data_IF_254070149479
#
_entry.id   IF_254070149479
#
_cell.length_a   1.000
_cell.length_b   1.000
_cell.length_c   1.000
_cell.angle_alpha   90.00
_cell.angle_beta   90.00
_cell.angle_gamma   90.00
#
_symmetry.space_group_name_H-M   'P 1'
#
loop_
_entity.id
_entity.type
_entity.pdbx_description
1 polymer ?
#
# COMPACT_ATOMS: atom_id res chain seq x y z
N UNK A 1 13.88 -7.54 -2.68
CA UNK A 1 12.52 -6.97 -2.26
C UNK A 1 12.68 -6.06 -1.11
N UNK A 2 12.12 -4.66 -1.44
CA UNK A 2 12.14 -3.63 -0.09
C UNK A 2 11.21 -4.13 1.06
N UNK A 3 10.73 -2.88 2.07
CA UNK A 3 9.99 -3.43 2.96
C UNK A 3 8.51 -3.51 2.14
N UNK A 4 8.38 -2.27 1.44
CA UNK A 4 7.08 -1.69 1.09
C UNK A 4 6.57 -2.32 -0.32
N UNK A 5 7.37 -3.02 -0.94
CA UNK A 5 7.36 -4.11 -2.10
C UNK A 5 6.35 -5.36 -1.09
N UNK A 6 7.10 -5.96 -0.13
CA UNK A 6 6.56 -6.88 0.89
C UNK A 6 5.18 -6.88 1.41
N UNK A 7 5.23 -5.85 1.83
CA UNK A 7 3.84 -5.23 2.50
C UNK A 7 2.90 -4.95 1.53
N UNK A 8 3.27 -4.55 0.18
CA UNK A 8 2.03 -4.52 -0.99
C UNK A 8 1.80 -6.31 -1.35
N UNK A 9 2.88 -6.96 -1.76
CA UNK A 9 2.22 -7.88 -1.87
C UNK A 9 1.82 -8.90 -0.72
N UNK A 10 2.09 -8.51 0.53
CA UNK A 10 1.20 -9.40 1.65
C UNK A 10 -0.16 -9.20 2.33
N UNK A 11 -0.71 -7.69 2.28
CA UNK A 11 -1.28 -7.22 3.07
C UNK A 11 -2.19 -7.01 2.52
N UNK A 12 -2.07 -6.45 0.81
CA UNK A 12 -2.72 -5.57 0.09
C UNK A 12 -3.58 -5.83 -0.79
N UNK A 13 -2.70 -6.75 -1.45
CA UNK A 13 -3.23 -8.08 -2.75
C UNK A 13 -4.80 -8.28 -2.91
N UNK A 14 -4.76 -7.52 -3.35
CA UNK A 14 -6.84 -6.94 -3.85
C UNK A 14 -7.26 -8.25 -4.72
N UNK A 15 -6.26 -8.63 -5.30
CA UNK A 15 -6.52 -9.47 -6.48
C UNK A 15 -5.71 -10.89 -6.20
N UNK A 16 -5.81 -11.50 -5.03
CA UNK A 16 -5.41 -12.32 -4.60
C UNK A 16 -4.06 -12.91 -5.94
N UNK A 17 -2.95 -12.36 -6.31
CA UNK A 17 -2.02 -12.82 -6.69
C UNK A 17 -0.62 -12.82 -6.41
N UNK A 18 -0.44 -12.44 -5.86
CA UNK A 18 0.71 -12.59 -4.59
C UNK A 18 1.44 -14.06 -4.51
N UNK A 19 0.18 -14.69 -4.84
CA UNK A 19 1.12 -16.08 -4.09
C UNK A 19 1.67 -16.85 -5.77
N UNK A 20 1.83 -16.03 -6.92
CA UNK A 20 1.85 -16.83 -8.29
C UNK A 20 2.52 -15.48 -8.90
N UNK A 21 2.55 -13.84 -8.61
CA UNK A 21 3.06 -13.28 -8.81
C UNK A 21 3.80 -12.05 -7.75
N UNK A 22 4.94 -12.08 -7.83
CA UNK A 22 6.03 -11.73 -6.51
C UNK A 22 5.94 -9.83 -7.16
N UNK A 23 5.61 -9.69 -8.48
CA UNK A 23 6.10 -8.47 -9.12
C UNK A 23 4.99 -7.57 -9.49
N UNK A 24 3.79 -8.17 -9.19
CA UNK A 24 2.39 -7.52 -9.64
C UNK A 24 2.42 -5.89 -9.01
N UNK A 25 2.69 -5.64 -7.88
CA UNK A 25 2.36 -4.48 -6.86
C UNK A 25 3.62 -3.54 -7.34
N UNK A 26 5.05 -3.67 -8.07
CA UNK A 26 6.30 -3.26 -7.86
C UNK A 26 5.86 -1.67 -8.74
N UNK A 27 5.17 -1.81 -9.75
CA UNK A 27 4.91 -0.47 -9.90
C UNK A 27 4.46 0.58 -9.07
N UNK A 28 3.63 0.39 -7.85
CA UNK A 28 3.07 1.15 -6.83
C UNK A 28 4.28 1.59 -6.09
N UNK A 29 5.60 0.77 -5.36
CA UNK A 29 6.49 0.61 -4.57
C UNK A 29 7.06 2.31 -4.90
N UNK A 30 7.36 2.83 -5.59
CA UNK A 30 7.68 4.30 -6.13
C UNK A 30 6.82 5.38 -5.60
N UNK A 31 5.57 5.51 -6.43
CA UNK A 31 4.59 6.18 -5.87
C UNK A 31 4.18 6.57 -4.31
N UNK A 32 4.01 4.94 -3.57
CA UNK A 32 3.92 5.02 -2.34
C UNK A 32 5.22 5.74 -1.27
N UNK A 33 6.35 5.38 -1.74
CA UNK A 33 7.59 5.74 -1.19
C UNK A 33 7.44 7.42 -1.70
N UNK A 34 7.26 7.84 -2.33
CA UNK A 34 7.10 9.67 -2.33
C UNK A 34 6.06 10.36 -1.71
N UNK A 35 4.58 9.79 -1.60
CA UNK A 35 3.81 9.59 -0.34
C UNK A 35 4.75 9.78 1.16
N UNK A 36 5.08 8.77 1.47
CA UNK A 36 5.95 8.12 2.60
C UNK A 36 6.93 9.76 2.59
N UNK A 37 7.64 9.89 1.59
CA UNK A 37 8.54 11.08 1.93
C UNK A 37 8.29 12.47 2.41
N UNK A 38 6.64 12.56 2.06
CA UNK A 38 6.33 13.74 2.04
C UNK A 38 6.10 14.24 3.82
N UNK A 39 6.33 14.96 4.16
CA UNK A 39 6.11 15.89 5.79
C UNK A 39 4.90 15.91 6.17
N UNK A 40 3.91 16.35 5.18
CA UNK A 40 2.62 16.55 5.41
C UNK A 40 1.81 15.53 4.98
N UNK A 41 2.15 14.42 4.52
CA UNK A 41 0.87 13.13 4.19
C UNK A 41 0.71 12.85 5.11
N UNK A 42 -0.38 12.19 5.27
CA UNK A 42 -1.41 11.43 6.58
C UNK A 42 -1.97 10.25 5.97
N UNK A 43 -1.96 9.29 7.09
CA UNK A 43 -2.25 7.96 6.65
C UNK A 43 -3.72 7.77 5.84
N UNK A 44 -4.52 8.66 5.51
CA UNK A 44 -5.73 8.91 5.02
C UNK A 44 -5.13 9.02 2.88
N UNK A 45 -4.49 9.77 2.92
CA UNK A 45 -3.62 9.77 1.28
C UNK A 45 -3.11 8.70 0.78
N UNK A 46 -2.64 7.75 1.58
CA UNK A 46 -2.05 6.50 1.56
C UNK A 46 -3.64 5.58 1.15
N UNK A 47 -4.59 5.55 2.12
CA UNK A 47 -5.91 4.66 1.82
C UNK A 47 -6.48 5.44 0.55
N UNK A 48 -6.73 6.61 0.32
CA UNK A 48 -7.31 6.84 -0.87
C UNK A 48 -6.69 6.60 -1.78
N UNK A 49 -4.99 6.87 -2.14
CA UNK A 49 -3.94 6.41 -3.25
C UNK A 49 -4.23 4.80 -3.81
N UNK A 50 -4.45 4.20 -2.55
CA UNK A 50 -4.75 2.22 -2.52
C UNK A 50 -6.29 2.27 -2.93
N UNK A 51 -7.01 2.87 -2.78
CA UNK A 51 -8.22 3.10 -3.43
C UNK A 51 -8.78 3.66 -4.34
N UNK A 52 -7.80 4.22 -5.21
CA UNK A 52 -7.87 4.96 -6.62
C UNK A 52 -6.91 3.82 -7.39
N UNK A 53 -6.27 3.12 -6.84
CA UNK A 53 -5.68 2.18 -7.71
C UNK A 53 -6.79 0.80 -7.95
N UNK A 54 -7.75 0.32 -7.16
CA UNK A 54 -8.09 -0.56 -7.05
C UNK A 54 -9.41 -0.37 -7.61
N UNK A 55 -9.67 0.99 -8.11
CA UNK A 55 -10.90 1.57 -8.39
C UNK A 55 -10.42 1.23 -9.76
N UNK A 56 -10.06 2.03 -10.32
CA UNK A 56 -9.49 2.85 -11.60
C UNK A 56 -8.30 1.82 -12.58
N UNK A 57 -7.08 1.38 -11.72
CA UNK A 57 -6.28 0.66 -12.48
C UNK A 57 -6.97 -0.72 -12.17
N UNK A 58 -7.50 -1.73 -11.25
CA UNK A 58 -7.96 -2.91 -11.68
C UNK A 58 -9.39 -2.76 -11.34
N UNK A 59 -10.21 -1.97 -11.72
CA UNK A 59 -11.53 -2.36 -11.99
C UNK A 59 -12.28 -2.72 -10.88
N UNK A 60 -11.70 -2.43 -9.73
CA UNK A 60 -12.18 -3.87 -8.68
C UNK A 60 -13.64 -2.82 -8.15
N UNK A 61 -15.06 -3.24 -8.23
CA UNK A 61 -16.48 -2.76 -8.07
C UNK A 61 -17.10 -3.53 -6.83
N UNK A 62 -16.81 -4.87 -6.81
CA UNK A 62 -16.77 -5.73 -5.82
C UNK A 62 -16.05 -6.12 -4.54
N UNK A 63 -16.96 -6.76 -3.45
CA UNK A 63 -15.90 -7.03 -2.31
C UNK A 63 -15.62 -5.61 -1.63
N UNK A 64 -16.33 -4.93 -1.48
CA UNK A 64 -16.18 -3.42 -0.37
C UNK A 64 -15.21 -3.81 0.93
N UNK A 65 -15.72 -4.74 1.26
CA UNK A 65 -15.61 -4.88 2.95
C UNK A 65 -13.95 -5.76 2.96
N UNK A 66 -13.85 -6.71 2.14
CA UNK A 66 -12.77 -7.54 2.18
C UNK A 66 -11.09 -6.19 1.27
N UNK A 67 -11.74 -5.31 0.41
CA UNK A 67 -10.72 -4.18 0.16
C UNK A 67 -10.20 -3.16 1.09
N UNK A 68 -11.67 -2.79 2.01
CA UNK A 68 -11.49 -2.25 2.68
C UNK A 68 -10.81 -2.93 4.24
N UNK A 69 -10.43 -3.58 4.70
CA UNK A 69 -9.94 -4.47 5.72
C UNK A 69 -7.98 -4.88 4.86
N UNK A 70 -8.00 -5.15 3.47
CA UNK A 70 -6.79 -5.14 3.00
C UNK A 70 -6.37 -3.74 2.97
N UNK A 71 -6.61 -2.94 2.54
CA UNK A 71 -6.34 -1.69 2.38
C UNK A 71 -5.91 -0.59 4.35
N UNK A 72 -6.80 -0.51 4.88
CA UNK A 72 -6.49 -0.75 6.01
C UNK A 72 -5.68 -1.30 6.76
N UNK A 73 -5.01 -2.64 6.85
CA UNK A 73 -3.96 -3.78 7.24
C UNK A 73 -2.53 -2.90 6.51
N UNK A 74 -3.10 -2.71 5.38
CA UNK A 74 -1.37 -1.97 4.54
C UNK A 74 -1.42 -1.04 4.64
N UNK A 75 -2.05 0.34 4.70
CA UNK A 75 -1.86 1.43 5.28
C UNK A 75 -1.16 1.92 6.68
N UNK A 76 -1.57 0.95 7.65
CA UNK A 76 -1.18 0.94 9.22
C UNK A 76 0.15 0.59 9.23
N UNK A 77 0.68 -0.70 8.14
CA UNK A 77 1.95 -1.67 8.31
C UNK A 77 2.83 -0.38 7.33
N UNK A 78 2.28 0.45 6.23
CA UNK A 78 3.34 1.35 5.41
C UNK A 78 3.20 2.69 6.50
N UNK A 79 2.37 2.94 7.23
CA UNK A 79 2.68 4.12 8.16
C UNK A 79 3.79 3.95 9.20
N UNK A 80 3.54 2.29 9.86
CA UNK A 80 4.34 1.91 10.59
C UNK A 80 6.02 2.30 10.63
N UNK A 81 6.12 1.25 9.20
CA UNK A 81 6.96 1.56 8.61
C UNK A 81 7.84 2.90 8.39
N UNK A 82 7.20 3.68 7.68
CA UNK A 82 7.42 5.21 7.62
C UNK A 82 8.47 5.69 8.88
N UNK A 83 7.61 5.82 9.93
CA UNK A 83 7.69 6.07 11.59
C UNK A 83 8.95 5.81 12.09
N UNK A 84 9.19 4.39 11.53
CA UNK A 84 10.55 3.71 12.07
C UNK A 84 11.12 4.17 11.39
N UNK A 85 11.33 4.20 10.16
CA UNK A 85 12.46 5.08 9.16
C UNK A 85 12.67 6.36 9.63
N UNK A 86 12.03 7.23 9.65
CA UNK A 86 11.91 8.61 10.36
C UNK A 86 12.76 8.71 11.75
N UNK A 87 12.55 7.79 12.76
CA UNK A 87 12.80 8.05 13.67
C UNK A 87 14.59 7.32 13.53
N UNK A 88 14.66 6.79 12.73
CA UNK A 88 16.39 6.32 12.65
C UNK A 88 17.11 6.77 12.00
N UNK A 89 16.42 8.03 11.55
CA UNK A 89 17.37 9.37 11.06
C UNK A 89 17.80 10.19 11.52
N UNK A 90 17.62 10.62 13.05
CA UNK A 90 17.88 11.45 14.06
C UNK A 90 18.70 11.18 14.83
#
# INVERSE_FOLDING_TARGET
MNEVQKILNREWDPIEVADVLDDEYDCYCAPITQILDNIHTQPDDLFKYLENIEIEQMKLTHQVEQRLTHRTNTVEKLWKLHISLSKNNH
#
